data_IF_471052340680
#
_entry.id   IF_471052340680
#
_cell.length_a   1.000
_cell.length_b   1.000
_cell.length_c   1.000
_cell.angle_alpha   90.00
_cell.angle_beta   90.00
_cell.angle_gamma   90.00
#
_symmetry.space_group_name_H-M   'P 1'
#
loop_
_entity.id
_entity.type
_entity.pdbx_description
1 polymer ?
#
# COMPACT_ATOMS: atom_id res chain seq x y z
N UNK A 1 3.71 16.51 -11.66
CA UNK A 1 5.07 15.50 -10.24
C UNK A 1 4.43 14.62 -9.82
N UNK A 2 2.87 14.55 -9.23
CA UNK A 2 1.99 13.55 -7.71
C UNK A 2 1.42 12.73 -9.09
N UNK A 3 1.35 12.67 -10.64
CA UNK A 3 0.88 11.78 -10.95
C UNK A 3 2.20 11.09 -11.57
N UNK A 4 3.39 11.28 -11.85
CA UNK A 4 4.46 10.71 -11.97
C UNK A 4 4.66 9.75 -10.94
N UNK A 5 4.73 10.12 -10.13
CA UNK A 5 5.16 9.35 -7.99
C UNK A 5 3.90 8.27 -8.57
N UNK A 6 2.43 8.48 -8.17
CA UNK A 6 1.72 7.58 -8.80
C UNK A 6 1.44 6.50 -9.65
N UNK A 7 2.18 7.04 -10.61
CA UNK A 7 2.66 6.07 -11.51
C UNK A 7 3.76 5.57 -11.76
N UNK A 8 4.47 5.44 -10.56
CA UNK A 8 5.72 4.43 -10.21
C UNK A 8 5.57 4.07 -9.11
N UNK A 9 4.63 4.30 -8.33
CA UNK A 9 4.89 3.63 -6.75
C UNK A 9 3.75 2.35 -7.06
N UNK A 10 2.27 3.11 -7.53
CA UNK A 10 1.17 2.24 -7.89
C UNK A 10 1.13 0.82 -8.64
N UNK A 11 2.13 1.07 -9.80
CA UNK A 11 2.61 -0.64 -10.30
C UNK A 11 2.75 -1.49 -9.26
N UNK A 12 3.83 -0.73 -8.13
CA UNK A 12 4.57 -1.54 -7.08
C UNK A 12 3.28 -2.16 -5.95
N UNK A 13 2.74 -1.48 -5.66
CA UNK A 13 1.26 -1.85 -4.83
C UNK A 13 1.36 -2.71 -5.23
N UNK A 14 0.11 -2.54 -6.55
CA UNK A 14 -0.69 -3.44 -7.32
C UNK A 14 0.02 -4.90 -7.33
N UNK A 15 1.40 -4.86 -7.96
CA UNK A 15 1.86 -6.41 -8.29
C UNK A 15 2.25 -7.15 -6.85
N UNK A 16 2.50 -6.05 -5.79
CA UNK A 16 2.70 -6.61 -4.27
C UNK A 16 1.44 -7.46 -3.63
N UNK A 17 0.13 -6.77 -4.29
CA UNK A 17 -0.96 -7.19 -3.61
C UNK A 17 -1.61 -8.61 -4.51
N UNK A 18 -1.09 -8.39 -5.78
CA UNK A 18 -1.24 -9.78 -6.60
C UNK A 18 -0.57 -10.95 -6.27
N UNK A 19 0.49 -10.42 -5.75
CA UNK A 19 1.81 -11.73 -5.13
C UNK A 19 0.63 -12.14 -4.00
N UNK A 20 0.30 -11.21 -3.20
CA UNK A 20 -0.30 -11.48 -1.86
C UNK A 20 -1.43 -12.97 -2.41
N UNK A 21 -2.41 -12.08 -3.43
CA UNK A 21 -3.20 -13.70 -3.52
C UNK A 21 -2.40 -14.89 -4.16
N UNK A 22 -1.30 -14.70 -4.78
CA UNK A 22 -0.87 -16.16 -5.04
C UNK A 22 -0.06 -16.69 -3.83
N UNK A 23 0.68 -16.14 -2.82
CA UNK A 23 1.07 -16.82 -1.41
C UNK A 23 -0.21 -17.46 -0.74
N UNK A 24 -1.46 -17.00 -0.81
CA UNK A 24 -2.55 -17.71 -0.65
C UNK A 24 -2.93 -19.16 -1.10
N UNK A 25 -1.82 -19.64 -1.77
CA UNK A 25 -2.44 -20.83 -2.89
C UNK A 25 -3.72 -21.31 -3.27
N UNK A 26 -3.63 -20.31 -4.60
CA UNK A 26 -5.26 -20.07 -4.99
C UNK A 26 -4.70 -21.78 -6.00
N UNK A 27 -3.92 -22.23 -6.23
CA UNK A 27 -3.87 -23.96 -6.86
C UNK A 27 -4.33 -24.78 -5.64
N UNK A 28 -4.34 -24.13 -4.86
CA UNK A 28 -4.79 -25.56 -3.58
C UNK A 28 -5.99 -24.59 -3.11
N UNK A 29 -6.64 -24.17 -3.54
CA UNK A 29 -8.64 -23.54 -3.53
C UNK A 29 -8.05 -22.70 -1.87
N UNK A 30 -6.84 -22.43 -1.44
CA UNK A 30 -6.51 -21.92 -0.18
C UNK A 30 -7.29 -20.16 -0.21
N UNK A 31 -6.88 -19.12 -1.24
CA UNK A 31 -6.91 -17.92 -1.43
C UNK A 31 -8.72 -17.91 -1.61
N UNK A 32 -8.84 -16.32 -0.90
CA UNK A 32 -9.96 -15.77 -0.95
C UNK A 32 -9.73 -14.57 -1.97
N UNK A 33 -10.66 -14.15 -2.72
CA UNK A 33 -11.90 -15.03 -3.04
C UNK A 33 -11.38 -15.95 -4.24
N UNK A 34 -12.09 -17.63 -3.93
CA UNK A 34 -11.43 -18.26 -4.64
C UNK A 34 -12.11 -19.11 -5.81
N UNK A 35 -13.16 -17.99 -6.10
CA UNK A 35 -14.22 -17.81 -7.19
C UNK A 35 -13.88 -16.69 -8.10
N UNK A 36 -12.67 -16.53 -8.63
CA UNK A 36 -12.34 -15.16 -9.56
C UNK A 36 -12.33 -15.01 -10.77
N UNK A 37 -13.50 -16.51 -11.39
CA UNK A 37 -13.54 -16.77 -12.95
C UNK A 37 -11.89 -16.30 -13.71
N UNK A 38 -12.52 -15.38 -14.63
CA UNK A 38 -11.60 -15.30 -15.47
C UNK A 38 -10.18 -13.78 -14.92
N UNK A 39 -10.30 -13.63 -13.71
CA UNK A 39 -9.66 -12.61 -13.24
C UNK A 39 -8.55 -13.65 -12.00
N UNK A 40 -8.64 -14.61 -12.39
CA UNK A 40 -7.81 -15.92 -11.97
C UNK A 40 -5.99 -15.78 -12.51
N UNK A 41 -5.43 -15.03 -11.42
CA UNK A 41 -3.85 -14.77 -12.58
C UNK A 41 -3.56 -16.23 -12.49
N UNK A 42 -2.14 -16.49 -13.17
CA UNK A 42 -1.54 -18.07 -13.23
C UNK A 42 -0.61 -17.95 -12.10
N UNK A 43 -0.84 -19.24 -11.80
CA UNK A 43 -0.83 -19.43 -10.57
C UNK A 43 1.24 -20.48 -10.53
N UNK A 44 1.62 -20.21 -9.48
CA UNK A 44 2.56 -20.99 -9.25
C UNK A 44 3.31 -21.24 -7.88
N UNK A 45 4.09 -22.13 -7.32
CA UNK A 45 4.44 -22.51 -6.45
C UNK A 45 5.06 -21.16 -5.51
N UNK A 46 4.36 -20.86 -4.40
CA UNK A 46 5.58 -19.77 -3.43
C UNK A 46 6.69 -20.30 -2.94
N UNK A 47 7.39 -19.45 -3.06
CA UNK A 47 8.82 -19.96 -2.57
C UNK A 47 9.02 -19.86 -0.94
N UNK A 48 9.03 -20.57 -0.35
CA UNK A 48 9.29 -20.79 0.87
C UNK A 48 10.52 -20.33 1.50
N UNK A 49 10.95 -19.76 0.61
CA UNK A 49 12.76 -19.14 0.69
C UNK A 49 13.02 -18.27 -0.14
N UNK A 50 13.50 -17.20 0.53
CA UNK A 50 13.50 -16.86 1.89
C UNK A 50 12.28 -16.58 2.29
N UNK A 51 12.55 -16.69 3.61
CA UNK A 51 11.28 -16.69 5.11
C UNK A 51 10.77 -15.14 4.82
N UNK A 52 11.61 -14.87 4.55
CA UNK A 52 11.42 -12.93 4.96
C UNK A 52 10.47 -12.60 3.66
N UNK A 53 10.49 -13.31 2.08
CA UNK A 53 9.82 -12.70 1.16
C UNK A 53 8.22 -12.03 0.85
N UNK A 54 7.80 -13.05 1.98
CA UNK A 54 6.04 -12.70 2.08
C UNK A 54 6.37 -11.15 3.07
N UNK A 55 7.10 -11.47 3.67
CA UNK A 55 6.96 -9.86 4.28
C UNK A 55 7.18 -8.71 4.11
N UNK A 56 8.27 -8.88 3.51
CA UNK A 56 8.40 -7.57 2.52
C UNK A 56 8.05 -7.48 1.12
N UNK A 57 7.39 -8.02 0.41
CA UNK A 57 5.76 -7.83 -0.14
C UNK A 57 4.87 -7.63 0.51
N UNK A 58 4.73 -7.70 1.30
CA UNK A 58 3.20 -7.40 2.26
C UNK A 58 3.69 -6.52 2.72
N UNK A 59 4.98 -5.95 3.65
CA UNK A 59 5.60 -4.23 3.62
C UNK A 59 5.45 -3.59 2.86
N UNK A 60 6.00 -3.80 1.19
CA UNK A 60 5.71 -2.88 0.79
C UNK A 60 4.69 -2.17 0.31
N UNK A 61 3.39 -3.86 0.08
CA UNK A 61 2.18 -3.10 0.02
C UNK A 61 1.21 -1.97 0.41
N UNK A 62 1.47 -2.39 1.89
CA UNK A 62 0.88 -1.58 3.13
C UNK A 62 1.60 -0.36 3.24
N UNK A 63 2.55 -0.38 3.35
CA UNK A 63 3.70 0.90 3.76
C UNK A 63 3.56 1.52 2.85
N UNK A 64 3.95 1.16 0.97
CA UNK A 64 3.62 2.21 -0.08
C UNK A 64 2.31 2.77 0.02
N UNK A 65 1.21 1.51 0.17
CA UNK A 65 -0.19 2.01 -0.04
C UNK A 65 -0.44 3.24 1.07
N UNK A 66 0.06 2.83 2.75
CA UNK A 66 0.15 4.08 3.00
C UNK A 66 0.62 5.27 2.91
N UNK A 67 1.89 4.96 2.42
CA UNK A 67 2.68 6.45 2.29
C UNK A 67 1.99 7.19 1.31
N UNK A 68 1.35 7.03 -0.15
CA UNK A 68 1.15 7.40 -1.42
C UNK A 68 -0.26 8.08 -0.26
N UNK A 69 -1.49 8.18 0.66
CA UNK A 69 -1.97 8.34 0.69
C UNK A 69 -2.31 10.43 0.84
N UNK A 70 -1.16 10.79 1.24
CA UNK A 70 -0.94 12.33 1.35
C UNK A 70 -1.36 12.85 -0.37
N UNK A 71 0.03 11.63 -1.15
CA UNK A 71 -0.34 12.27 -2.60
C UNK A 71 -1.28 12.12 -3.39
N UNK A 72 -2.18 10.72 -2.98
CA UNK A 72 -3.66 10.87 -4.09
C UNK A 72 -3.95 12.13 -3.32
N UNK A 73 -4.49 11.80 -2.12
CA UNK A 73 -5.09 13.51 -2.09
C UNK A 73 -4.93 14.49 -2.53
N UNK A 74 -3.67 14.53 -2.88
CA UNK A 74 -3.12 16.01 -2.88
C UNK A 74 -3.43 16.28 -4.76
N UNK A 75 -3.69 14.80 -5.58
CA UNK A 75 -3.48 14.61 -6.72
C UNK A 75 -5.18 14.62 -7.06
N UNK A 76 -5.82 14.36 -6.29
CA UNK A 76 -7.39 14.66 -6.06
C UNK A 76 -7.68 16.02 -5.91
N UNK A 77 -7.38 16.38 -5.09
CA UNK A 77 -7.46 17.98 -4.85
C UNK A 77 -7.39 18.77 -6.16
N UNK A 78 -6.02 18.51 -7.02
CA UNK A 78 -5.52 19.20 -8.02
C UNK A 78 -6.91 19.24 -9.19
N UNK A 79 -7.75 17.76 -9.45
CA UNK A 79 -8.69 17.69 -10.23
C UNK A 79 -9.56 17.74 -10.17
N UNK A 80 -10.45 17.81 -8.72
CA UNK A 80 -11.94 18.06 -8.02
C UNK A 80 -12.51 18.50 -9.26
N UNK A 81 -11.96 19.97 -10.08
CA UNK A 81 -12.89 20.70 -10.97
C UNK A 81 -13.65 20.08 -11.68
N UNK A 82 -12.55 18.90 -12.42
CA UNK A 82 -12.67 18.01 -13.62
C UNK A 82 -13.86 17.07 -13.54
N UNK A 83 -14.25 16.52 -11.90
CA UNK A 83 -15.55 15.49 -11.88
C UNK A 83 -16.65 16.28 -12.00
N UNK A 84 -16.84 17.39 -12.01
CA UNK A 84 -17.98 18.44 -12.20
C UNK A 84 -18.11 18.71 -13.76
N UNK A 85 -17.09 18.81 -14.38
CA UNK A 85 -17.33 19.40 -15.76
C UNK A 85 -18.60 19.09 -16.39
N UNK A 86 -18.73 20.39 -17.53
CA UNK A 86 -20.15 20.11 -18.05
C UNK A 86 -20.28 20.38 -19.52
N UNK A 87 -20.84 19.65 -20.20
CA UNK A 87 -21.95 18.51 -20.37
C UNK A 87 -20.99 17.26 -19.86
N UNK A 88 -21.95 16.46 -19.48
CA UNK A 88 -21.32 15.13 -19.07
C UNK A 88 -20.71 14.54 -20.27
N UNK A 89 -21.34 14.58 -21.70
CA UNK A 89 -20.70 13.65 -22.07
C UNK A 89 -20.95 14.56 -23.93
N UNK A 90 -20.03 14.66 -24.49
CA UNK A 90 -19.75 15.08 -26.02
C UNK A 90 -19.47 14.05 -26.93
N UNK A 91 -19.05 13.15 -26.15
CA UNK A 91 -18.57 11.89 -27.48
C UNK A 91 -18.53 11.28 -26.42
N UNK A 92 -18.30 9.63 -27.46
CA UNK A 92 -17.66 8.75 -26.68
C UNK A 92 -16.62 8.50 -25.85
N UNK A 93 -15.44 9.07 -27.02
CA UNK A 93 -14.14 9.30 -26.30
C UNK A 93 -14.18 9.87 -24.67
N UNK A 94 -15.37 10.88 -24.90
CA UNK A 94 -15.38 11.65 -23.66
C UNK A 94 -15.98 11.02 -22.34
N UNK A 95 -17.21 9.81 -22.95
CA UNK A 95 -17.77 8.83 -21.85
C UNK A 95 -16.73 7.98 -21.38
N UNK A 96 -15.89 7.58 -22.19
CA UNK A 96 -14.88 6.73 -22.06
C UNK A 96 -13.72 6.93 -20.90
N UNK A 97 -13.04 8.68 -21.19
CA UNK A 97 -12.25 9.26 -19.97
C UNK A 97 -13.08 9.52 -18.94
N UNK A 98 -14.41 9.13 -18.54
CA UNK A 98 -15.38 9.37 -17.88
C UNK A 98 -15.36 8.21 -16.59
N UNK A 99 -15.78 7.17 -17.47
CA UNK A 99 -15.62 5.47 -16.79
C UNK A 99 -14.12 5.28 -16.62
N UNK A 100 -13.35 5.50 -17.04
CA UNK A 100 -11.85 5.11 -17.02
C UNK A 100 -11.56 6.75 -15.45
N UNK A 101 -11.91 7.35 -15.83
CA UNK A 101 -11.83 8.47 -14.36
C UNK A 101 -11.96 8.04 -13.05
N UNK A 102 -13.57 7.05 -13.40
CA UNK A 102 -15.01 6.68 -12.31
C UNK A 102 -13.90 5.43 -11.29
N UNK A 103 -13.53 4.81 -12.64
CA UNK A 103 -12.40 3.31 -12.18
C UNK A 103 -11.61 3.72 -11.35
N UNK A 104 -10.46 4.66 -11.46
CA UNK A 104 -9.56 5.17 -11.07
C UNK A 104 -9.59 5.67 -9.60
N UNK A 105 -10.94 6.63 -9.70
CA UNK A 105 -10.77 7.36 -8.39
C UNK A 105 -11.40 6.41 -7.26
N UNK A 106 -13.18 5.78 -8.07
CA UNK A 106 -13.58 5.09 -6.97
C UNK A 106 -12.66 4.38 -6.62
N UNK A 107 -12.01 3.11 -7.56
CA UNK A 107 -11.21 2.32 -6.60
C UNK A 107 -10.11 2.58 -6.21
N UNK A 108 -9.24 3.96 -6.40
CA UNK A 108 -8.06 4.35 -5.57
C UNK A 108 -8.59 4.27 -4.22
N UNK A 109 -9.89 4.76 -4.07
CA UNK A 109 -10.60 5.32 -2.73
C UNK A 109 -10.80 4.31 -2.17
N UNK A 110 -11.54 3.42 -2.91
CA UNK A 110 -12.07 2.18 -2.18
C UNK A 110 -10.99 0.90 -1.66
N UNK A 111 -9.65 0.96 -2.59
CA UNK A 111 -8.59 -0.05 -2.16
C UNK A 111 -7.93 0.57 -0.95
N UNK A 112 -8.05 1.86 -0.65
CA UNK A 112 -7.19 2.64 0.37
C UNK A 112 -8.14 2.62 1.27
N UNK A 113 -9.34 2.81 1.71
CA UNK A 113 -10.20 3.01 2.68
C UNK A 113 -10.31 1.17 3.56
N UNK A 114 -10.50 0.57 2.05
CA UNK A 114 -10.80 -0.64 2.80
C UNK A 114 -9.33 -1.49 3.49
N UNK A 115 -8.14 -1.10 2.67
CA UNK A 115 -6.95 -1.37 2.88
C UNK A 115 -6.39 -0.90 4.57
N UNK A 116 -6.27 0.31 4.77
CA UNK A 116 -6.04 1.04 5.86
C UNK A 116 -7.35 0.31 6.85
N UNK A 117 -8.51 0.37 6.97
CA UNK A 117 -10.06 -0.29 8.00
C UNK A 117 -8.96 -1.78 8.14
N UNK A 118 -8.65 -2.74 7.32
CA UNK A 118 -8.46 -3.65 7.73
C UNK A 118 -6.80 -3.85 8.43
N UNK A 119 -5.91 -3.47 8.32
CA UNK A 119 -4.87 -3.01 9.28
C UNK A 119 -5.03 -2.28 10.68
N UNK A 120 -6.60 -1.82 10.68
CA UNK A 120 -6.74 -1.37 11.81
C UNK A 120 -8.12 -2.68 12.64
N UNK A 121 -7.98 -3.81 11.76
CA UNK A 121 -8.74 -4.33 12.07
C UNK A 121 -10.34 -3.83 12.59
N UNK A 122 -11.40 -2.85 11.56
CA UNK A 122 -12.32 -2.17 11.53
C UNK A 122 -12.81 -2.64 10.84
N UNK A 123 -13.83 -3.65 10.87
CA UNK A 123 -14.43 -4.16 9.42
C UNK A 123 -16.13 -4.00 9.70
N UNK A 124 -16.24 -2.58 9.37
CA UNK A 124 -17.40 -2.39 9.40
C UNK A 124 -18.31 -2.29 8.39
N UNK A 125 -17.75 -2.54 6.78
CA UNK A 125 -18.10 -2.80 5.99
C UNK A 125 -19.06 -4.06 5.50
N UNK A 126 -19.40 -5.08 6.51
CA UNK A 126 -20.24 -6.10 6.26
C UNK A 126 -20.29 -6.88 5.20
N UNK A 127 -19.04 -7.01 4.19
CA UNK A 127 -18.02 -7.50 3.09
C UNK A 127 -17.38 -8.21 3.89
N UNK A 128 -16.55 -9.67 3.16
CA UNK A 128 -15.31 -9.65 3.06
C UNK A 128 -14.33 -8.89 2.26
N UNK A 129 -13.35 -8.60 3.81
CA UNK A 129 -12.31 -7.38 2.47
C UNK A 129 -11.16 -8.29 1.95
N UNK A 130 -11.16 -9.64 1.46
CA UNK A 130 -10.08 -10.28 0.63
C UNK A 130 -10.91 -9.91 -0.69
N UNK A 131 -12.54 -10.65 -0.18
CA UNK A 131 -13.13 -10.33 -1.52
C UNK A 131 -13.14 -9.52 -2.69
N UNK A 132 -13.64 -8.17 -1.58
CA UNK A 132 -14.15 -6.73 -2.51
C UNK A 132 -12.75 -6.31 -2.29
N UNK A 133 -11.32 -6.04 -1.71
CA UNK A 133 -10.42 -5.48 -1.78
C UNK A 133 -9.66 -6.24 -3.40
N UNK A 134 -9.99 -7.54 -3.54
CA UNK A 134 -9.21 -8.65 -4.88
C UNK A 134 -10.31 -7.78 -6.23
N UNK A 135 -11.67 -7.56 -5.79
CA UNK A 135 -12.31 -6.97 -7.37
C UNK A 135 -12.14 -5.61 -7.22
N UNK A 136 -12.17 -4.92 -6.46
CA UNK A 136 -11.55 -3.39 -6.14
C UNK A 136 -10.58 -3.17 -6.49
N UNK A 137 -9.39 -3.90 -6.33
CA UNK A 137 -8.40 -3.77 -7.16
C UNK A 137 -8.35 -4.09 -8.62
N UNK A 138 -8.55 -4.80 -9.07
CA UNK A 138 -9.03 -5.23 -10.72
C UNK A 138 -9.69 -3.99 -12.10
N UNK A 139 -10.84 -3.73 -10.87
CA UNK A 139 -11.60 -2.07 -11.32
C UNK A 139 -10.62 -0.76 -11.11
N UNK A 140 -9.85 -1.03 -10.16
CA UNK A 140 -8.76 0.02 -10.17
C UNK A 140 -7.66 -0.22 -11.35
N UNK A 141 -7.33 -1.29 -11.21
CA UNK A 141 -6.23 -1.69 -12.28
C UNK A 141 -6.87 -1.45 -13.95
N UNK A 142 -7.53 -1.58 -14.32
CA UNK A 142 -8.42 -1.41 -15.56
C UNK A 142 -8.65 0.14 -15.85
N UNK A 143 -9.24 0.70 -15.07
CA UNK A 143 -9.16 2.17 -14.75
C UNK A 143 -7.81 3.02 -14.98
N UNK A 144 -6.84 2.52 -14.10
CA UNK A 144 -5.43 3.18 -14.16
C UNK A 144 -4.64 3.08 -15.55
N UNK A 145 -4.77 1.64 -16.16
CA UNK A 145 -4.42 1.28 -17.45
C UNK A 145 -5.01 1.99 -18.34
N UNK A 146 -6.31 2.29 -17.98
CA UNK A 146 -6.96 3.50 -19.52
C UNK A 146 -6.62 4.50 -19.17
N UNK A 147 -6.36 4.85 -18.08
CA UNK A 147 -6.13 6.72 -18.02
C UNK A 147 -4.30 7.03 -18.46
N UNK A 148 -3.91 6.14 -17.73
CA UNK A 148 -2.17 6.51 -18.07
C UNK A 148 -2.29 6.08 -19.66
N UNK A 149 -2.86 5.39 -20.62
CA UNK A 149 -2.82 5.34 -21.98
C UNK A 149 -3.22 6.92 -22.80
N UNK A 150 -4.43 7.03 -21.91
CA UNK A 150 -5.02 8.22 -22.52
C UNK A 150 -4.22 9.65 -22.02
N UNK A 151 -3.80 9.81 -20.89
CA UNK A 151 -3.38 11.16 -19.97
C UNK A 151 -1.83 10.70 -19.81
N UNK A 152 -0.95 9.66 -20.64
CA UNK A 152 0.72 9.71 -20.26
C UNK A 152 1.01 10.98 -21.22
N UNK A 153 0.98 11.08 -22.52
CA UNK A 153 1.07 12.25 -23.17
C UNK A 153 1.17 13.59 -22.56
N UNK A 154 -0.10 13.76 -21.75
CA UNK A 154 -0.07 14.88 -21.62
C UNK A 154 0.57 15.47 -20.04
N UNK A 155 0.88 14.61 -19.60
CA UNK A 155 1.78 14.22 -18.42
C UNK A 155 2.94 14.24 -18.54
N UNK A 156 3.57 14.00 -19.61
CA UNK A 156 4.95 14.04 -20.33
C UNK A 156 5.06 15.56 -20.72
N UNK A 157 4.07 16.28 -21.40
CA UNK A 157 4.13 17.59 -21.63
C UNK A 157 4.69 18.45 -20.23
N UNK A 158 3.37 18.49 -19.23
CA UNK A 158 3.88 19.41 -18.13
C UNK A 158 4.82 18.69 -17.66
N UNK A 159 5.34 17.73 -17.78
CA UNK A 159 6.63 17.46 -16.57
C UNK A 159 8.04 18.34 -18.14
N UNK A 160 7.79 18.86 -19.02
CA UNK A 160 9.28 19.11 -19.84
C UNK A 160 8.39 20.75 -19.67
N UNK A 161 7.34 20.94 -19.84
CA UNK A 161 6.93 22.93 -19.79
C UNK A 161 8.10 23.22 -18.40
N UNK A 162 8.42 22.83 -17.22
CA UNK A 162 9.14 23.43 -16.36
C UNK A 162 9.93 23.12 -15.73
N UNK A 163 11.07 23.34 -15.67
CA UNK A 163 12.69 23.31 -14.74
C UNK A 163 11.99 22.77 -13.43
N UNK A 164 12.59 21.94 -12.94
CA UNK A 164 12.27 21.40 -11.27
C UNK A 164 12.94 22.37 -10.48
N UNK A 165 13.86 22.85 -10.44
CA UNK A 165 14.87 23.85 -10.22
C UNK A 165 14.14 25.25 -10.16
N UNK A 166 13.59 25.57 -10.89
CA UNK A 166 12.32 26.94 -11.27
C UNK A 166 11.19 26.88 -9.98
N UNK A 167 10.70 25.53 -9.98
CA UNK A 167 9.66 25.21 -9.21
C UNK A 167 10.37 25.30 -7.68
N UNK A 168 11.08 24.98 -7.45
CA UNK A 168 12.05 24.74 -6.27
C UNK A 168 12.65 26.42 -5.88
N UNK A 169 12.99 26.59 -6.56
CA UNK A 169 13.16 28.32 -6.13
C UNK A 169 12.02 29.38 -5.83
N UNK A 170 11.39 28.97 -6.97
CA UNK A 170 10.12 30.19 -6.62
C UNK A 170 9.36 30.24 -5.24
N UNK A 171 9.90 31.24 -4.60
CA UNK A 171 8.85 31.65 -3.62
C UNK A 171 6.97 31.75 -3.87
N UNK A 172 6.33 31.90 -2.93
CA UNK A 172 5.21 32.19 -2.31
C UNK A 172 4.73 33.65 -3.36
N UNK A 173 5.61 34.67 -2.98
CA UNK A 173 5.24 35.94 -3.33
C UNK A 173 5.35 36.04 -4.84
N UNK A 174 6.17 35.74 -5.31
CA UNK A 174 6.99 35.32 -6.81
C UNK A 174 6.27 34.05 -7.72
N UNK A 175 4.70 33.82 -7.12
CA UNK A 175 4.36 32.89 -7.75
C UNK A 175 3.32 33.58 -8.70
N UNK A 176 3.09 33.68 -9.57
CA UNK A 176 2.23 34.03 -10.89
C UNK A 176 1.51 32.47 -11.07
N UNK A 177 -0.14 33.24 -11.66
CA UNK A 177 -1.00 32.57 -12.06
C UNK A 177 -0.80 31.72 -13.37
N UNK A 178 -0.90 31.04 -13.27
CA UNK A 178 -1.06 29.82 -14.66
C UNK A 178 -1.86 30.55 -15.78
N UNK A 179 -0.80 30.15 -16.95
CA UNK A 179 -1.67 30.67 -18.63
C UNK A 179 -2.91 29.91 -18.37
N UNK A 180 -4.41 30.11 -18.70
CA UNK A 180 -5.16 29.44 -19.26
C UNK A 180 -5.58 28.13 -19.86
N UNK A 181 -5.89 26.99 -19.30
CA UNK A 181 -5.65 25.68 -20.34
C UNK A 181 -7.24 25.51 -20.44
N UNK A 182 -6.72 24.18 -21.93
CA UNK A 182 -7.93 23.73 -22.48
C UNK A 182 -8.87 22.91 -21.70
N UNK A 183 -8.28 22.60 -21.10
CA UNK A 183 -9.27 21.40 -19.76
C UNK A 183 -9.68 22.07 -18.51
N UNK A 184 -9.51 23.77 -18.41
CA UNK A 184 -10.10 24.77 -17.36
C UNK A 184 -9.93 23.73 -16.18
N UNK A 185 -8.54 23.19 -15.79
CA UNK A 185 -8.06 23.02 -14.40
C UNK A 185 -6.90 24.54 -13.84
N UNK A 186 -7.36 25.07 -14.34
CA UNK A 186 -6.48 26.68 -13.96
C UNK A 186 -7.66 27.88 -13.73
N UNK A 187 -7.43 28.03 -12.46
CA UNK A 187 -8.85 29.25 -12.15
C UNK A 187 -8.26 30.57 -12.93
N UNK A 188 -10.00 30.56 -13.59
CA UNK A 188 -9.87 31.71 -14.55
C UNK A 188 -9.97 33.09 -13.81
N UNK A 189 -10.06 33.34 -12.55
CA UNK A 189 -9.79 34.82 -11.51
C UNK A 189 -9.60 34.22 -10.30
N UNK A 190 -7.58 33.74 -10.41
CA UNK A 190 -7.35 33.12 -9.24
C UNK A 190 -6.99 34.50 -8.16
N UNK A 191 -7.40 33.85 -6.65
CA UNK A 191 -6.87 34.86 -5.68
C UNK A 191 -5.81 35.04 -5.31
N UNK A 192 -4.92 36.28 -5.00
CA UNK A 192 -3.72 35.74 -4.64
C UNK A 192 -2.94 34.28 -3.69
N UNK A 193 -2.08 34.02 -4.45
CA UNK A 193 -1.14 32.69 -3.95
C UNK A 193 -1.26 32.19 -2.40
N UNK A 194 -1.49 31.25 -1.80
CA UNK A 194 -1.78 31.19 -0.67
C UNK A 194 -0.24 30.04 0.00
N UNK A 195 -0.21 29.52 -1.62
CA UNK A 195 1.29 28.61 -0.72
C UNK A 195 1.54 28.57 -2.44
N UNK A 196 3.16 28.32 -2.53
CA UNK A 196 3.80 27.81 -3.69
C UNK A 196 4.07 26.64 -4.09
N UNK A 197 4.03 26.14 -5.45
CA UNK A 197 4.62 24.73 -5.84
C UNK A 197 5.72 24.09 -5.15
N UNK A 198 6.27 24.87 -4.71
CA UNK A 198 7.63 24.15 -3.58
C UNK A 198 6.87 23.95 -2.40
N UNK A 199 6.17 24.82 -1.36
CA UNK A 199 5.03 24.06 -0.57
C UNK A 199 4.12 23.54 -0.23
N UNK A 200 3.24 23.19 -1.71
CA UNK A 200 2.78 22.07 -1.86
C UNK A 200 3.70 20.88 -1.77
N UNK A 201 4.86 20.95 -2.28
CA UNK A 201 5.70 19.70 -2.67
C UNK A 201 6.34 19.41 -1.39
N UNK A 202 6.06 20.55 -0.48
CA UNK A 202 6.85 20.25 1.34
C UNK A 202 6.19 19.34 1.73
N UNK A 203 4.33 20.13 1.70
CA UNK A 203 3.63 19.36 3.00
C UNK A 203 3.23 18.34 2.75
N UNK A 204 2.98 17.66 1.23
CA UNK A 204 2.87 16.50 0.78
C UNK A 204 3.90 15.41 1.36
N UNK A 205 5.35 16.00 0.57
CA UNK A 205 6.14 15.16 1.07
C UNK A 205 6.75 15.07 2.00
N UNK A 206 6.76 15.88 2.94
CA UNK A 206 6.27 15.94 4.46
C UNK A 206 5.43 14.79 5.10
N UNK A 207 4.29 15.10 4.81
CA UNK A 207 2.82 14.45 4.92
C UNK A 207 3.50 12.98 4.65
N UNK A 208 3.62 12.77 3.36
CA UNK A 208 4.09 11.15 3.28
C UNK A 208 5.40 10.06 3.72
N UNK A 209 6.23 11.41 4.22
CA UNK A 209 7.67 10.88 5.38
C UNK A 209 6.67 10.85 6.61
N UNK A 210 6.15 11.41 7.11
CA UNK A 210 5.73 11.47 8.24
C UNK A 210 5.10 10.11 8.58
N UNK A 211 3.72 9.68 7.72
CA UNK A 211 3.14 8.36 7.30
C UNK A 211 4.84 7.37 7.31
N UNK A 212 5.31 7.24 6.60
CA UNK A 212 6.90 6.27 6.65
C UNK A 212 6.87 5.93 7.56
N UNK A 213 7.87 6.90 8.24
CA UNK A 213 8.60 6.71 9.74
C UNK A 213 7.91 6.63 10.86
N UNK A 214 6.18 6.65 10.61
CA UNK A 214 5.64 6.45 11.71
C UNK A 214 5.26 4.09 11.61
N UNK A 215 5.08 4.33 10.23
CA UNK A 215 4.75 2.59 10.03
C UNK A 215 6.05 2.00 10.34
N UNK A 216 7.25 2.77 10.02
CA UNK A 216 8.13 1.92 10.32
C UNK A 216 8.76 1.87 11.45
N UNK A 217 7.94 3.08 12.53
CA UNK A 217 8.40 2.54 14.06
C UNK A 217 7.56 1.74 14.12
N UNK A 218 6.04 1.08 13.67
CA UNK A 218 5.49 0.21 14.37
C UNK A 218 5.86 -1.22 13.84
N UNK A 219 6.70 -1.49 13.03
CA UNK A 219 6.78 -2.65 12.15
C UNK A 219 7.91 -3.37 12.95
N UNK A 220 8.81 -2.14 13.22
CA UNK A 220 10.42 -2.30 13.89
C UNK A 220 9.98 -2.61 15.54
N UNK A 221 8.99 -1.69 16.06
CA UNK A 221 9.07 -1.92 17.09
C UNK A 221 7.95 -2.70 17.91
N UNK A 222 7.05 -3.85 17.17
CA UNK A 222 6.45 -4.96 17.46
C UNK A 222 7.30 -6.01 17.57
N UNK A 223 8.36 -6.27 16.39
CA UNK A 223 9.25 -7.68 16.27
C UNK A 223 10.47 -6.95 17.31
N UNK A 224 10.47 -5.95 17.89
CA UNK A 224 11.76 -5.28 19.21
C UNK A 224 11.18 -6.20 20.28
N UNK A 225 9.40 -6.19 20.68
CA UNK A 225 8.96 -6.55 21.88
C UNK A 225 9.00 -8.30 21.84
N UNK A 226 8.46 -8.41 20.35
CA UNK A 226 8.22 -10.04 20.26
C UNK A 226 9.68 -10.71 20.17
N UNK A 227 10.77 -10.04 19.60
CA UNK A 227 12.37 -10.72 20.54
C UNK A 227 12.55 -10.64 21.81
N UNK A 228 12.40 -9.74 22.29
CA UNK A 228 12.31 -9.52 23.72
C UNK A 228 12.03 -10.79 24.75
N UNK A 229 10.23 -10.35 24.33
CA UNK A 229 9.44 -11.59 24.62
C UNK A 229 10.18 -13.32 24.88
N UNK A 230 10.82 -13.53 23.34
CA UNK A 230 11.17 -14.70 23.21
C UNK A 230 12.17 -14.99 24.26
N UNK A 231 13.05 -13.74 23.53
CA UNK A 231 14.51 -14.10 24.68
C UNK A 231 13.97 -14.75 26.38
N UNK A 232 12.71 -13.64 26.99
CA UNK A 232 12.49 -14.17 27.84
C UNK A 232 11.82 -14.65 28.25
N UNK A 233 11.10 -15.59 27.79
CA UNK A 233 10.63 -17.07 27.86
C UNK A 233 11.56 -18.43 27.51
N UNK A 234 12.65 -18.19 27.28
CA UNK A 234 13.79 -18.99 26.67
C UNK A 234 14.61 -18.48 27.71
N UNK A 235 15.02 -17.74 28.54
CA UNK A 235 15.54 -17.62 29.66
C UNK A 235 14.94 -18.20 31.16
N UNK A 236 13.40 -18.15 31.02
CA UNK A 236 12.81 -18.51 32.10
C UNK A 236 12.72 -20.28 31.92
N UNK A 237 12.73 -20.69 30.83
CA UNK A 237 12.45 -21.93 30.09
C UNK A 237 13.38 -22.88 30.83
N UNK A 238 14.78 -22.13 30.83
CA UNK A 238 16.36 -22.85 30.84
C UNK A 238 16.05 -23.00 32.61
N UNK A 239 16.58 -22.10 33.26
CA UNK A 239 15.90 -21.90 34.89
C UNK A 239 15.51 -22.47 35.23
N UNK A 240 14.04 -22.88 34.71
CA UNK A 240 13.01 -23.83 35.42
C UNK A 240 13.77 -25.54 34.89
N UNK A 241 14.08 -25.45 33.59
CA UNK A 241 14.92 -26.98 33.66
C UNK A 241 16.21 -27.08 34.56
N UNK A 242 16.89 -26.23 34.78
CA UNK A 242 18.43 -26.57 35.66
C UNK A 242 17.85 -26.30 37.41
N UNK A 243 16.35 -25.74 37.69
CA UNK A 243 15.68 -26.13 39.17
C UNK A 243 15.47 -27.61 38.64
N UNK A 244 14.95 -27.96 38.18
CA UNK A 244 14.12 -29.60 37.45
C UNK A 244 15.39 -30.71 37.56
N UNK A 245 16.83 -30.38 37.31
CA UNK A 245 17.30 -30.79 37.16
C UNK A 245 18.25 -30.97 38.78
N UNK A 246 18.28 -29.88 39.42
CA UNK A 246 18.85 -29.78 40.92
C UNK A 246 17.95 -31.04 41.62
N UNK A 247 17.19 -31.19 41.47
CA UNK A 247 16.48 -31.37 42.26
C UNK A 247 15.94 -33.36 42.31
N UNK A 248 16.03 -33.57 40.95
CA UNK A 248 15.83 -35.29 40.40
C UNK A 248 16.91 -35.85 41.65
N UNK A 249 16.12 -36.81 42.10
CA UNK A 249 17.08 -37.82 42.93
C UNK A 249 18.12 -39.02 41.94
N UNK A 250 18.59 -39.49 41.79
CA UNK A 250 19.55 -40.16 40.46
C UNK A 250 18.75 -41.90 40.60
N UNK A 251 17.94 -41.32 39.89
CA UNK A 251 17.35 -43.34 39.64
C UNK A 251 18.13 -44.09 38.43
N UNK A 252 17.93 -45.36 38.46
CA UNK A 252 18.70 -45.88 37.42
C UNK A 252 18.26 -46.11 36.21
N UNK A 253 19.38 -46.09 35.03
CA UNK A 253 18.84 -46.06 33.61
C UNK A 253 17.95 -47.25 33.13
N UNK A 254 17.11 -46.63 32.81
CA UNK A 254 16.29 -47.79 32.39
C UNK A 254 14.85 -47.52 31.35
N UNK A 255 15.36 -47.20 29.80
CA UNK A 255 14.22 -46.91 28.85
C UNK A 255 13.26 -46.40 29.03
N UNK A 256 13.50 -45.05 28.38
CA UNK A 256 12.76 -44.14 27.39
C UNK A 256 12.21 -44.34 25.96
N UNK A 257 11.53 -45.08 25.57
CA UNK A 257 10.84 -44.44 24.33
C UNK A 257 9.77 -43.56 24.29
N UNK A 258 10.05 -42.63 23.37
CA UNK A 258 8.54 -41.74 22.70
C UNK A 258 8.26 -40.56 23.41
N UNK A 259 8.71 -39.29 23.67
CA UNK A 259 8.42 -37.89 23.53
C UNK A 259 8.58 -37.21 22.52
N UNK A 260 7.89 -36.46 21.66
CA UNK A 260 8.90 -35.36 21.07
C UNK A 260 9.00 -34.05 21.58
N UNK A 261 10.64 -33.95 21.51
CA UNK A 261 11.14 -32.98 22.02
C UNK A 261 10.33 -31.50 21.43
N UNK A 262 9.31 -30.76 21.45
CA UNK A 262 8.99 -29.70 21.19
C UNK A 262 10.10 -28.62 21.51
N UNK A 263 10.80 -28.34 21.13
CA UNK A 263 11.84 -27.86 20.85
C UNK A 263 10.84 -26.22 20.30
N UNK A 264 10.43 -25.31 21.07
CA UNK A 264 9.88 -24.04 20.76
C UNK A 264 10.99 -23.43 20.05
N UNK A 265 10.43 -23.38 18.40
CA UNK A 265 11.30 -22.36 17.66
C UNK A 265 10.21 -21.33 17.93
N UNK A 266 10.30 -20.23 18.32
CA UNK A 266 10.01 -18.67 18.23
C UNK A 266 10.91 -17.77 17.02
N UNK A 267 10.14 -18.55 15.51
CA UNK A 267 10.34 -17.85 14.65
C UNK A 267 9.49 -16.42 14.75
N UNK A 268 10.33 -15.48 15.13
CA UNK A 268 10.07 -14.27 14.73
C UNK A 268 9.78 -13.66 12.83
N UNK A 269 9.70 -14.87 12.31
CA UNK A 269 9.67 -14.32 11.04
C UNK A 269 8.09 -14.46 10.94
N UNK A 270 7.29 -14.59 11.70
CA UNK A 270 5.61 -15.16 11.77
C UNK A 270 4.95 -14.24 12.15
N UNK A 271 5.50 -13.26 13.43
CA UNK A 271 4.55 -12.49 13.47
C UNK A 271 5.05 -10.85 13.50
N UNK A 272 5.19 -10.44 12.18
CA UNK A 272 5.06 -9.11 11.78
C UNK A 272 3.84 -9.27 9.98
N UNK A 273 3.15 -8.22 10.72
CA UNK A 273 2.12 -8.18 9.29
C UNK A 273 0.70 -8.96 9.80
#
# INVERSE_FOLDING_TARGET
>A
MFGLILLVVLPVVILTGLLSYIAYGPQFGQAIPFDVGLLKLPTFDWPTRPSWLYRLTQGLHVGLGLIIIPVVLAKLWSVIPRLFSWPPARSIAAILERVSLLMLVGGILFEIVTGVLNIQYDYIFGFSFYTAHYFGAWVFIAGFVAHVSIKFSKMMTGLRSRSMRSVLATSRIDTVPEPSDEDGLVARNPDPATLSRRGMLAVVAGGSALVGVLSAGQTIGESCVARRCCCHEDVATARAQLISRSTAPQLPQGSIRGLPEQTGICDSSALAI
#
